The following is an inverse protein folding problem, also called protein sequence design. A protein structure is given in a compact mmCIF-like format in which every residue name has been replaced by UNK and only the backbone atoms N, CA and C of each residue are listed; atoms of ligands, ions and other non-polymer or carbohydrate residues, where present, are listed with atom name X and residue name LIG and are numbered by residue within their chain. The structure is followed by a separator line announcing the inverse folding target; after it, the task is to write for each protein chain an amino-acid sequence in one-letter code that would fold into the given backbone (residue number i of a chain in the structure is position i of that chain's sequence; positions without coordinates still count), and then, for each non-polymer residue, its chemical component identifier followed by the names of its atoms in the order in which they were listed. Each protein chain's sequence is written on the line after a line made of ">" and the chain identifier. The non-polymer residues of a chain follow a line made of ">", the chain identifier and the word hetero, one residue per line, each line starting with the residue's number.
data_IF_395884707938
#
_entry.id   IF_395884707938
#
_cell.length_a   1.000
_cell.length_b   1.000
_cell.length_c   1.000
_cell.angle_alpha   90.00
_cell.angle_beta   90.00
_cell.angle_gamma   90.00
#
_symmetry.space_group_name_H-M   'P 1'
#
loop_
_entity.id
_entity.type
_entity.pdbx_description
1 polymer ?
#
# COMPACT_ATOMS: atom_id res chain seq x y z
N UNK A 1 -22.55 23.27 -16.59
CA UNK A 1 -21.44 22.16 -15.86
C UNK A 1 -19.99 22.39 -16.06
N UNK A 2 -19.32 22.88 -15.53
CA UNK A 2 -18.04 22.73 -16.29
C UNK A 2 -17.51 21.39 -16.79
N UNK A 3 -16.84 20.64 -17.67
CA UNK A 3 -16.12 19.87 -17.80
C UNK A 3 -15.16 19.76 -16.76
N UNK A 4 -14.98 18.60 -16.16
CA UNK A 4 -13.72 18.54 -15.36
C UNK A 4 -12.62 18.10 -15.63
N UNK A 5 -11.89 19.28 -15.60
CA UNK A 5 -10.05 18.85 -16.76
C UNK A 5 -9.96 17.64 -16.52
N UNK A 6 -9.53 17.49 -15.14
CA UNK A 6 -8.46 15.74 -14.80
C UNK A 6 -9.56 14.26 -15.52
N UNK A 7 -10.86 14.94 -16.07
CA UNK A 7 -11.37 13.20 -16.39
C UNK A 7 -11.79 13.78 -17.93
N UNK A 8 -11.25 14.74 -18.65
CA UNK A 8 -11.40 14.41 -19.86
C UNK A 8 -10.48 13.90 -20.96
N UNK A 9 -11.08 12.81 -21.10
CA UNK A 9 -9.83 12.09 -22.44
C UNK A 9 -9.21 12.48 -23.65
N UNK A 10 -9.59 13.66 -23.78
CA UNK A 10 -8.64 15.03 -24.84
C UNK A 10 -7.24 15.24 -24.16
N UNK A 11 -7.20 15.32 -22.42
CA UNK A 11 -5.70 15.59 -21.91
C UNK A 11 -4.86 14.15 -21.72
N UNK A 12 -5.53 12.88 -22.36
CA UNK A 12 -4.33 12.44 -22.24
C UNK A 12 -3.19 12.46 -23.68
N UNK A 13 -2.11 12.19 -23.08
CA UNK A 13 -0.70 12.46 -24.19
C UNK A 13 0.19 10.99 -23.76
N UNK A 14 0.35 10.63 -25.24
CA UNK A 14 1.47 9.55 -25.06
C UNK A 14 2.96 9.87 -24.59
N UNK A 15 3.11 11.36 -24.70
CA UNK A 15 4.84 11.34 -24.36
C UNK A 15 4.05 12.17 -23.23
N UNK A 16 5.39 12.52 -22.33
CA UNK A 16 5.23 13.17 -21.42
C UNK A 16 5.79 14.57 -21.32
N UNK A 17 6.10 14.92 -22.61
CA UNK A 17 7.22 15.95 -22.82
C UNK A 17 6.36 16.78 -23.85
N UNK A 18 5.87 17.94 -23.83
CA UNK A 18 6.41 19.32 -23.12
C UNK A 18 5.69 19.04 -21.31
N UNK A 19 5.99 19.02 -20.26
CA UNK A 19 5.32 18.88 -19.29
C UNK A 19 3.86 20.02 -18.83
N UNK A 20 3.09 20.17 -18.53
CA UNK A 20 2.00 20.52 -18.72
C UNK A 20 1.37 21.18 -17.28
N UNK A 21 1.80 19.97 -16.43
CA UNK A 21 1.22 20.11 -15.30
C UNK A 21 2.75 20.05 -14.25
N UNK A 22 3.61 20.85 -14.32
CA UNK A 22 4.55 20.94 -13.27
C UNK A 22 4.63 20.33 -12.01
N UNK A 23 3.38 21.51 -10.80
CA UNK A 23 2.91 20.59 -9.40
C UNK A 23 2.86 19.32 -9.48
N UNK A 24 2.07 18.28 -10.33
CA UNK A 24 1.51 17.02 -10.46
C UNK A 24 2.98 16.24 -10.52
N UNK A 25 4.13 16.79 -11.64
CA UNK A 25 5.31 16.40 -12.30
C UNK A 25 5.99 16.48 -10.70
N UNK A 26 5.93 17.34 -9.97
CA UNK A 26 6.75 17.85 -8.57
C UNK A 26 6.56 16.81 -7.73
N UNK A 27 5.04 16.67 -7.55
CA UNK A 27 4.69 14.99 -6.88
C UNK A 27 5.34 13.78 -7.07
N UNK A 28 5.06 13.59 -8.21
CA UNK A 28 5.80 12.11 -8.82
C UNK A 28 7.31 12.35 -8.72
N UNK A 29 7.80 13.48 -9.22
CA UNK A 29 9.46 13.34 -8.19
C UNK A 29 9.95 12.89 -6.74
N UNK A 30 9.11 13.83 -5.99
CA UNK A 30 8.71 13.59 -4.87
C UNK A 30 8.82 12.57 -4.06
N UNK A 31 7.78 11.45 -4.74
CA UNK A 31 7.29 10.39 -4.33
C UNK A 31 8.38 9.30 -4.91
N UNK A 32 9.40 9.58 -5.89
CA UNK A 32 10.27 8.81 -6.82
C UNK A 32 11.61 8.86 -5.95
N UNK A 33 11.77 10.40 -5.04
CA UNK A 33 12.52 10.33 -4.30
C UNK A 33 12.94 9.51 -3.01
N UNK A 34 11.06 9.07 -2.68
CA UNK A 34 11.36 8.26 -1.34
C UNK A 34 11.31 6.60 -1.92
N UNK A 35 11.94 6.05 -2.94
CA UNK A 35 11.77 5.02 -3.33
C UNK A 35 12.32 3.91 -2.01
N UNK A 36 11.72 2.36 -1.90
CA UNK A 36 13.09 1.86 -1.35
C UNK A 36 12.16 0.69 -1.40
N UNK A 37 12.68 -0.68 -1.17
CA UNK A 37 12.14 -2.28 -1.02
C UNK A 37 12.32 -3.02 -0.07
N UNK A 38 11.51 -3.81 0.08
CA UNK A 38 11.37 -5.10 1.50
C UNK A 38 12.82 -5.86 1.83
N UNK A 39 13.74 -5.69 1.00
CA UNK A 39 15.09 -5.81 1.52
C UNK A 39 15.79 -4.85 2.31
N UNK A 40 15.79 -4.11 2.20
CA UNK A 40 16.51 -2.65 2.91
C UNK A 40 16.01 -2.80 4.35
N UNK A 41 14.85 -3.60 4.60
CA UNK A 41 14.52 -3.28 5.91
C UNK A 41 15.39 -4.98 6.94
N UNK A 42 16.15 -4.60 7.76
CA UNK A 42 16.75 -5.93 8.17
C UNK A 42 16.11 -6.37 9.56
N UNK A 43 15.47 -7.44 9.39
CA UNK A 43 14.34 -8.14 10.56
C UNK A 43 15.01 -9.26 11.42
N UNK A 44 16.45 -9.42 11.37
CA UNK A 44 17.19 -10.56 11.59
C UNK A 44 17.28 -10.54 13.37
N UNK A 45 17.16 -9.74 13.97
CA UNK A 45 17.09 -9.51 15.49
C UNK A 45 15.30 -9.17 15.95
N UNK A 46 14.34 -8.85 15.25
CA UNK A 46 13.49 -8.78 15.74
C UNK A 46 12.54 -9.61 16.26
N UNK A 47 13.19 -10.99 15.42
CA UNK A 47 12.17 -12.72 16.41
C UNK A 47 13.14 -12.72 18.10
N UNK A 48 13.82 -12.10 18.22
CA UNK A 48 14.52 -11.99 19.71
C UNK A 48 13.64 -11.02 20.24
N UNK A 49 13.53 -9.80 20.00
CA UNK A 49 12.66 -8.95 20.25
C UNK A 49 11.04 -9.34 20.88
N UNK A 50 10.56 -10.14 19.49
CA UNK A 50 8.88 -10.61 19.61
C UNK A 50 8.94 -11.35 20.86
N UNK A 51 9.73 -12.50 20.81
CA UNK A 51 9.32 -13.72 21.67
C UNK A 51 10.07 -13.09 22.87
N UNK A 52 11.06 -12.78 23.40
CA UNK A 52 12.07 -12.41 24.82
C UNK A 52 11.72 -10.93 25.36
N UNK A 53 11.18 -10.23 24.29
CA UNK A 53 10.97 -8.79 25.08
C UNK A 53 9.57 -7.93 25.37
N UNK A 54 8.85 -8.74 24.67
CA UNK A 54 6.94 -8.37 24.56
C UNK A 54 6.52 -8.78 25.47
N UNK A 55 5.88 -8.31 25.85
CA UNK A 55 4.28 -8.76 26.76
C UNK A 55 3.25 -9.18 25.57
N UNK A 56 2.56 -10.59 26.17
CA UNK A 56 1.48 -11.08 25.39
C UNK A 56 0.39 -10.03 24.83
N UNK A 57 0.12 -8.98 25.64
CA UNK A 57 -0.86 -7.89 25.27
C UNK A 57 -0.20 -7.13 24.14
N UNK A 58 1.24 -6.78 24.19
CA UNK A 58 1.77 -5.96 23.01
C UNK A 58 2.16 -6.61 21.58
N UNK A 59 2.23 -8.04 22.05
CA UNK A 59 2.40 -9.02 20.43
C UNK A 59 0.65 -8.65 20.43
N UNK A 60 -0.13 -9.46 20.82
CA UNK A 60 -1.52 -9.19 20.41
C UNK A 60 -2.31 -8.08 20.00
N UNK A 61 -1.70 -6.56 20.34
CA UNK A 61 -1.85 -5.52 19.93
C UNK A 61 -1.41 -5.09 18.43
N UNK A 62 -0.01 -5.75 18.39
CA UNK A 62 0.63 -5.93 16.95
C UNK A 62 0.31 -6.57 15.70
N UNK A 63 0.25 -7.94 16.49
CA UNK A 63 -0.74 -8.86 15.31
C UNK A 63 -2.10 -8.32 14.78
N UNK A 64 -2.96 -7.38 15.64
CA UNK A 64 -3.78 -6.73 14.84
C UNK A 64 -3.88 -5.60 14.32
N UNK A 65 -2.93 -5.23 14.37
CA UNK A 65 -2.02 -3.86 13.56
C UNK A 65 -2.01 -4.37 12.55
N UNK A 66 -0.87 -5.42 12.07
CA UNK A 66 0.14 -6.37 10.87
C UNK A 66 -1.19 -6.74 9.82
N UNK A 67 -2.18 -7.57 10.61
CA UNK A 67 -3.50 -7.85 10.16
C UNK A 67 -4.36 -7.31 9.11
N UNK A 68 -4.41 -6.04 10.10
CA UNK A 68 -5.27 -4.73 9.08
C UNK A 68 -4.62 -4.19 7.64
N UNK A 69 -3.05 -3.91 8.19
CA UNK A 69 -2.74 -3.14 7.05
C UNK A 69 -2.43 -4.21 6.02
N UNK A 70 -1.72 -5.28 6.29
CA UNK A 70 -1.61 -6.47 5.41
C UNK A 70 -3.34 -6.61 4.28
N UNK A 71 -4.14 -6.31 4.86
CA UNK A 71 -5.29 -6.49 4.18
C UNK A 71 -5.49 -5.28 3.56
N UNK A 72 -5.01 -4.09 4.40
CA UNK A 72 -5.90 -2.70 3.78
C UNK A 72 -5.19 -2.05 2.13
N UNK A 73 -3.52 -2.71 2.19
CA UNK A 73 -3.34 -2.01 0.84
C UNK A 73 -3.26 -2.46 -0.68
N UNK A 74 -4.16 -3.87 -0.28
CA UNK A 74 -4.88 -4.61 -1.25
C UNK A 74 -6.27 -3.72 -1.71
N UNK A 75 -7.08 -3.20 -0.67
CA UNK A 75 -7.79 -2.71 -1.01
C UNK A 75 -8.01 -1.40 -1.63
N UNK A 76 -6.50 -0.51 -0.84
CA UNK A 76 -6.27 0.42 -1.93
C UNK A 76 -5.95 0.66 -3.04
N UNK A 77 -5.00 -0.66 -3.47
CA UNK A 77 -4.26 -1.13 -4.69
C UNK A 77 -5.51 -1.02 -6.06
N UNK A 78 -6.55 -1.51 -5.39
CA UNK A 78 -7.63 -2.19 -6.40
C UNK A 78 -8.50 -0.88 -6.85
N UNK A 79 -8.41 0.36 -5.46
CA UNK A 79 -9.29 1.65 -6.25
C UNK A 79 -8.34 2.25 -6.99
N UNK A 80 -7.38 2.48 -6.87
CA UNK A 80 -5.78 3.04 -7.67
C UNK A 80 -5.49 2.65 -9.50
N UNK A 81 -5.83 1.33 -9.18
CA UNK A 81 -5.86 0.73 -10.40
C UNK A 81 -6.98 0.56 -10.87
N UNK A 82 -8.22 0.23 -10.48
CA UNK A 82 -9.82 -0.07 -11.09
C UNK A 82 -10.46 1.56 -11.49
N UNK A 83 -10.30 2.20 -10.59
CA UNK A 83 -11.00 3.74 -10.46
C UNK A 83 -9.95 4.91 -10.50
N UNK A 84 -8.78 4.99 -10.06
CA UNK A 84 -8.45 6.79 -10.21
C UNK A 84 -7.46 6.18 -11.29
N UNK A 85 -6.41 5.36 -11.60
CA UNK A 85 -5.40 5.46 -12.58
C UNK A 85 -6.71 5.51 -13.59
N UNK A 86 -7.70 5.09 -13.86
CA UNK A 86 -8.58 5.06 -15.56
C UNK A 86 -9.49 6.14 -15.53
N UNK A 87 -9.88 6.51 -14.21
CA UNK A 87 -10.45 8.13 -14.44
C UNK A 87 -9.87 9.09 -14.66
N UNK A 88 -8.45 9.41 -14.16
CA UNK A 88 -7.67 10.84 -14.54
C UNK A 88 -6.83 10.67 -15.82
N UNK A 89 -6.78 11.41 -16.47
CA UNK A 89 -6.39 11.45 -18.15
C UNK A 89 -5.47 12.15 -18.21
N UNK A 90 -4.78 12.75 -17.30
CA UNK A 90 -3.58 13.40 -17.03
C UNK A 90 -2.55 12.73 -16.80
N UNK A 91 -1.71 12.43 -17.83
CA UNK A 91 0.15 11.60 -17.57
C UNK A 91 0.51 11.87 -16.29
N UNK A 92 1.30 13.49 -15.80
CA UNK A 92 1.41 13.39 -14.74
C UNK A 92 1.11 12.79 -13.28
N UNK A 93 -0.33 13.00 -13.69
CA UNK A 93 -1.06 12.23 -12.50
C UNK A 93 -0.94 10.94 -12.04
N UNK A 94 -1.43 9.91 -14.12
CA UNK A 94 -1.43 8.77 -14.18
C UNK A 94 0.46 8.19 -13.57
N UNK A 95 1.51 9.00 -13.98
CA UNK A 95 2.61 8.79 -13.45
C UNK A 95 2.98 8.72 -12.25
N UNK A 96 2.25 9.35 -11.36
CA UNK A 96 2.33 9.23 -9.67
C UNK A 96 1.54 7.74 -9.53
N UNK A 97 0.13 7.94 -9.74
CA UNK A 97 -0.69 6.81 -9.41
C UNK A 97 0.07 5.35 -9.57
N UNK A 98 0.63 5.55 -11.01
CA UNK A 98 1.39 4.36 -11.25
C UNK A 98 2.73 3.77 -10.29
N UNK A 99 3.55 5.00 -9.48
CA UNK A 99 4.17 4.83 -8.63
C UNK A 99 3.61 4.52 -6.76
N UNK A 100 2.57 5.26 -6.88
CA UNK A 100 2.07 4.97 -5.93
C UNK A 100 2.05 3.13 -5.87
N UNK A 101 0.74 2.66 -6.80
CA UNK A 101 0.58 1.57 -7.01
C UNK A 101 2.15 0.54 -6.63
N UNK A 102 2.88 0.82 -7.03
CA UNK A 102 4.30 0.13 -7.02
C UNK A 102 4.76 -0.08 -5.32
N UNK A 103 4.61 1.44 -4.77
CA UNK A 103 4.84 1.47 -3.42
C UNK A 103 4.02 0.58 -2.59
N UNK A 104 2.68 0.79 -3.16
CA UNK A 104 1.93 -0.43 -2.30
C UNK A 104 1.75 -1.73 -2.10
N UNK A 105 2.48 -1.92 -3.62
CA UNK A 105 3.03 -3.63 -3.39
C UNK A 105 4.28 -3.93 -2.54
N UNK A 106 5.55 -2.93 -2.71
CA UNK A 106 6.08 -3.12 -1.42
C UNK A 106 5.45 -3.00 -0.20
N UNK A 107 4.83 -2.27 0.07
CA UNK A 107 3.90 -2.18 1.80
C UNK A 107 3.59 -3.38 1.91
N UNK A 108 2.72 -4.17 1.16
CA UNK A 108 1.91 -5.13 0.82
C UNK A 108 3.23 -6.02 1.34
N UNK A 109 4.35 -6.41 0.63
CA UNK A 109 5.11 -7.07 0.51
C UNK A 109 6.06 -7.32 2.07
N UNK A 110 6.28 -6.13 2.38
CA UNK A 110 6.50 -5.81 4.02
C UNK A 110 6.26 -6.52 5.22
N UNK A 111 4.96 -6.07 4.61
CA UNK A 111 3.66 -6.18 6.29
C UNK A 111 3.43 -8.08 6.03
N UNK A 112 3.68 -8.42 5.36
CA UNK A 112 3.86 -9.74 5.03
C UNK A 112 5.19 -10.54 5.51
N UNK A 113 6.11 -9.74 5.00
CA UNK A 113 7.79 -10.05 5.46
C UNK A 113 7.40 -10.18 7.54
N UNK A 114 7.12 -9.18 7.85
CA UNK A 114 6.78 -9.11 9.25
C UNK A 114 5.96 -10.15 9.84
N UNK A 115 4.60 -10.35 8.87
CA UNK A 115 3.97 -11.47 10.11
C UNK A 115 4.76 -12.73 9.88
N UNK A 116 5.47 -12.81 8.65
CA UNK A 116 5.93 -14.47 9.23
C UNK A 116 7.41 -14.09 9.49
N UNK A 117 7.89 -13.27 10.04
CA UNK A 117 9.59 -13.08 11.01
C UNK A 117 8.24 -13.26 12.82
N UNK A 118 7.18 -12.58 12.38
CA UNK A 118 6.86 -12.62 13.94
C UNK A 118 5.77 -14.15 14.44
N UNK A 119 5.28 -14.25 13.46
CA UNK A 119 4.24 -15.59 13.48
C UNK A 119 4.64 -16.58 12.87
N UNK A 120 5.41 -17.78 13.70
CA UNK A 120 5.54 -18.55 13.54
C UNK A 120 4.76 -20.21 13.47
N UNK A 121 3.37 -20.06 14.06
CA UNK A 121 2.44 -20.63 14.02
C UNK A 121 1.63 -20.34 12.71
N UNK A 122 1.66 -21.93 11.96
CA UNK A 122 0.83 -21.32 10.24
C UNK A 122 -0.93 -21.12 10.35
N UNK A 123 -1.22 -21.92 11.40
CA UNK A 123 -2.44 -21.53 11.40
C UNK A 123 -2.57 -20.64 11.42
N UNK A 124 -1.95 -20.00 12.59
CA UNK A 124 -2.53 -18.05 13.01
C UNK A 124 -1.78 -17.85 12.34
N UNK A 125 -0.89 -17.45 11.00
CA UNK A 125 -0.73 -17.14 10.11
C UNK A 125 -1.82 -16.62 8.97
N UNK A 126 -1.87 -18.04 8.85
CA UNK A 126 -3.70 -18.30 8.10
C UNK A 126 -4.73 -17.37 8.07
N UNK A 127 -4.91 -17.07 9.55
CA UNK A 127 -6.22 -16.62 10.50
C UNK A 127 -5.72 -15.38 9.64
N UNK A 128 -4.90 -14.47 10.36
CA UNK A 128 -4.42 -13.30 9.91
C UNK A 128 -4.33 -12.62 8.46
N UNK A 129 -4.20 -13.63 7.65
CA UNK A 129 -3.94 -13.11 6.23
C UNK A 129 -5.74 -13.48 5.64
N UNK A 130 -6.37 -14.09 6.65
CA UNK A 130 -8.28 -13.94 6.05
C UNK A 130 -8.76 -12.95 7.26
N UNK A 131 -7.78 -11.72 8.22
CA UNK A 131 -8.23 -11.12 8.73
C UNK A 131 -9.63 -9.90 8.38
N UNK A 132 -9.97 -9.77 7.11
CA UNK A 132 -10.90 -8.96 6.27
C UNK A 132 -11.81 -10.00 6.35
N UNK A 133 -12.19 -11.23 5.76
CA UNK A 133 -13.41 -12.03 6.33
C UNK A 133 -13.64 -12.49 7.90
N UNK A 134 -12.19 -12.23 8.65
CA UNK A 134 -12.62 -13.03 9.96
C UNK A 134 -12.69 -11.94 11.23
N UNK A 135 -12.13 -10.88 10.88
CA UNK A 135 -12.25 -9.23 12.11
C UNK A 135 -13.37 -8.86 11.27
N UNK A 136 -14.17 -8.29 12.28
CA UNK A 136 -15.37 -7.36 12.27
C UNK A 136 -15.11 -5.90 11.84
N UNK A 137 -14.13 -5.22 12.67
CA UNK A 137 -13.87 -4.10 12.12
C UNK A 137 -12.61 -3.63 10.82
N UNK A 138 -11.94 -4.98 10.40
CA UNK A 138 -11.41 -4.75 9.02
C UNK A 138 -12.23 -5.04 7.87
N UNK A 139 -13.70 -6.05 8.28
CA UNK A 139 -14.58 -6.47 7.58
C UNK A 139 -15.58 -4.56 6.97
N UNK A 140 -15.65 -4.34 8.24
CA UNK A 140 -16.38 -2.84 8.11
C UNK A 140 -15.80 -1.58 7.14
N UNK A 141 -14.29 -1.77 7.27
CA UNK A 141 -13.66 -0.55 6.40
C UNK A 141 -13.72 -1.61 4.72
N UNK A 142 -13.72 -2.46 4.80
CA UNK A 142 -13.38 -3.09 3.35
C UNK A 142 -14.78 -2.82 3.03
N UNK A 143 -15.78 -2.59 3.36
CA UNK A 143 -17.04 -2.80 2.59
C UNK A 143 -17.96 -1.36 2.57
#
# INVERSE_FOLDING_TARGET
>A
MSEEPLLDSSAFRYAIFPIEHADLWQKYKQAQECLWSAEEIDLSKDGEHWNNHLKDSERYFIKNILAFFASADAIVNENLVEQFSREVQIPEAKFFYGLQVYMENVHSEMYNKLIDTYIQDEEEKTNLFKAVETTHHVRQKAT
#
